data_IF_831356709941
#
_entry.id   IF_831356709941
#
_cell.length_a   1.000
_cell.length_b   1.000
_cell.length_c   1.000
_cell.angle_alpha   90.00
_cell.angle_beta   90.00
_cell.angle_gamma   90.00
#
_symmetry.space_group_name_H-M   'P 1'
#
loop_
_entity.id
_entity.type
_entity.pdbx_description
1 polymer ?
#
# COMPACT_ATOMS: atom_id res chain seq x y z
N UNK A 1 -8.18 -21.20 14.24
CA UNK A 1 -8.16 -21.75 13.16
C UNK A 1 -9.34 -21.49 12.18
N UNK A 2 -10.34 -22.10 12.27
CA UNK A 2 -11.84 -21.92 11.56
C UNK A 2 -12.49 -20.73 11.91
N UNK A 3 -12.46 -20.35 13.26
CA UNK A 3 -13.10 -19.33 13.93
C UNK A 3 -12.69 -18.07 13.25
N UNK A 4 -10.98 -18.16 13.36
CA UNK A 4 -10.33 -16.91 12.85
C UNK A 4 -10.50 -16.51 11.89
N UNK A 5 -10.61 -17.11 10.89
CA UNK A 5 -11.07 -17.14 9.37
C UNK A 5 -12.06 -16.22 9.10
N UNK A 6 -12.93 -17.10 9.36
CA UNK A 6 -14.62 -16.51 9.59
C UNK A 6 -14.30 -15.25 9.95
N UNK A 7 -13.92 -14.66 11.37
CA UNK A 7 -13.87 -13.17 11.68
C UNK A 7 -12.92 -12.21 10.59
N UNK A 8 -11.87 -13.20 9.96
CA UNK A 8 -10.63 -12.14 8.86
C UNK A 8 -11.79 -12.23 7.56
N UNK A 9 -12.41 -13.27 7.62
CA UNK A 9 -13.32 -13.22 6.16
C UNK A 9 -14.51 -11.81 6.58
N UNK A 10 -15.08 -11.81 7.57
CA UNK A 10 -15.97 -10.70 8.12
C UNK A 10 -15.82 -9.70 8.22
N UNK A 11 -14.00 -9.38 8.26
CA UNK A 11 -13.59 -7.93 8.46
C UNK A 11 -13.21 -7.52 7.20
N UNK A 12 -12.70 -8.46 6.31
CA UNK A 12 -12.11 -8.15 5.32
C UNK A 12 -13.47 -7.84 4.33
N UNK A 13 -14.50 -8.20 4.51
CA UNK A 13 -15.86 -7.93 3.74
C UNK A 13 -16.32 -6.56 4.45
N UNK A 14 -16.07 -5.98 5.08
CA UNK A 14 -16.49 -4.81 5.80
C UNK A 14 -15.32 -3.82 5.81
N UNK A 15 -14.16 -4.15 5.57
CA UNK A 15 -12.73 -3.11 5.33
C UNK A 15 -12.24 -2.73 3.88
N UNK A 16 -13.02 -4.37 2.81
CA UNK A 16 -12.42 -3.69 1.58
C UNK A 16 -13.31 -2.94 1.14
N UNK A 17 -12.47 -1.58 0.23
CA UNK A 17 -13.02 -0.33 -0.36
C UNK A 17 -12.72 -0.45 -1.84
N UNK A 18 -13.24 0.14 -2.15
CA UNK A 18 -12.52 0.68 -3.85
C UNK A 18 -11.43 1.42 -4.38
N UNK A 19 -10.91 1.93 -2.86
CA UNK A 19 -9.96 2.70 -2.81
C UNK A 19 -9.03 2.04 -1.92
N UNK A 20 -7.01 2.35 -2.54
CA UNK A 20 -6.48 1.81 -1.02
C UNK A 20 -5.39 2.95 -0.94
N UNK A 21 -5.26 4.59 -1.33
CA UNK A 21 -4.36 5.45 -1.33
C UNK A 21 -4.61 5.88 0.53
N UNK A 22 -3.37 6.37 0.92
CA UNK A 22 -3.16 6.70 2.45
C UNK A 22 -1.99 6.90 1.85
N UNK A 23 -2.33 8.64 2.63
CA UNK A 23 -1.05 9.22 3.33
C UNK A 23 0.51 8.48 3.99
N UNK A 24 1.79 8.93 3.53
CA UNK A 24 3.09 8.58 3.48
C UNK A 24 3.16 7.37 3.37
N UNK A 25 2.64 6.69 2.32
CA UNK A 25 3.15 5.92 1.39
C UNK A 25 4.11 6.08 0.52
N UNK A 26 4.86 4.86 -0.42
CA UNK A 26 5.91 5.06 -1.88
C UNK A 26 4.81 4.71 -2.43
N UNK A 27 4.92 5.38 -3.55
CA UNK A 27 3.54 4.28 -4.89
C UNK A 27 4.51 4.50 -6.04
N UNK A 28 4.16 3.67 -6.86
CA UNK A 28 5.30 4.13 -8.19
C UNK A 28 3.75 4.43 -9.56
N UNK A 29 4.52 5.14 -9.97
CA UNK A 29 3.48 6.17 -11.24
C UNK A 29 3.61 4.99 -12.35
N UNK A 30 2.55 4.85 -12.72
CA UNK A 30 2.41 4.13 -13.97
C UNK A 30 1.22 4.87 -15.44
N UNK A 31 1.16 5.86 -14.90
CA UNK A 31 0.30 7.00 -16.01
C UNK A 31 1.47 7.25 -17.27
N UNK A 32 1.04 7.19 -18.22
CA UNK A 32 2.00 6.57 -19.44
C UNK A 32 2.01 8.41 -20.07
N UNK A 33 0.70 9.35 -19.93
CA UNK A 33 0.98 10.59 -20.16
C UNK A 33 1.74 11.56 -18.64
N UNK A 34 2.51 10.90 -18.04
CA UNK A 34 3.38 11.56 -17.61
C UNK A 34 4.85 10.93 -18.06
N UNK A 35 5.04 10.38 -18.94
CA UNK A 35 6.46 9.85 -19.64
C UNK A 35 7.12 10.66 -19.78
N UNK A 36 6.34 11.94 -21.05
CA UNK A 36 7.32 12.99 -21.17
C UNK A 36 7.74 14.17 -19.79
N UNK A 37 7.03 14.09 -19.07
CA UNK A 37 7.27 14.61 -17.49
C UNK A 37 8.24 13.88 -16.99
N UNK A 38 8.73 12.85 -17.21
CA UNK A 38 9.52 12.26 -16.27
C UNK A 38 9.13 11.68 -15.35
N UNK A 39 7.85 11.17 -15.19
CA UNK A 39 7.23 10.40 -13.78
C UNK A 39 7.12 9.08 -13.69
N UNK A 40 7.32 8.60 -15.30
CA UNK A 40 6.57 7.21 -15.29
C UNK A 40 7.75 6.22 -14.66
N UNK A 41 7.24 5.26 -14.02
CA UNK A 41 7.90 4.23 -13.19
C UNK A 41 8.46 4.99 -12.34
N UNK A 42 8.46 6.29 -11.77
CA UNK A 42 9.35 6.58 -10.77
C UNK A 42 8.49 6.60 -9.84
N UNK A 43 9.02 6.30 -8.19
CA UNK A 43 8.71 5.98 -7.17
C UNK A 43 8.59 7.43 -6.72
N UNK A 44 7.21 7.81 -5.69
CA UNK A 44 6.96 9.47 -5.15
C UNK A 44 5.94 8.86 -3.62
N UNK A 45 6.05 9.51 -3.04
CA UNK A 45 5.77 9.60 -1.58
C UNK A 45 4.03 10.31 -1.84
N UNK A 46 3.30 9.64 -1.25
CA UNK A 46 2.04 10.54 -1.12
C UNK A 46 2.10 11.25 -0.35
N UNK A 47 2.01 12.17 -0.23
CA UNK A 47 2.01 13.14 0.84
C UNK A 47 0.00 14.43 1.09
N UNK A 48 -0.54 13.75 0.59
CA UNK A 48 -2.19 13.77 0.75
C UNK A 48 -3.24 12.80 0.19
N UNK A 49 -4.01 12.72 0.43
CA UNK A 49 -5.01 12.06 -0.05
C UNK A 49 -6.27 12.60 -0.44
N UNK A 50 -6.87 13.33 -1.44
CA UNK A 50 -8.12 14.02 -1.73
C UNK A 50 -9.50 13.02 -1.08
N UNK A 51 -10.46 14.21 -0.96
CA UNK A 51 -11.54 13.56 0.15
C UNK A 51 -12.19 12.65 -0.71
N UNK A 52 -12.43 12.64 -1.99
CA UNK A 52 -12.88 10.92 -2.88
C UNK A 52 -12.15 9.71 -2.56
N UNK A 53 -11.20 9.78 -1.92
CA UNK A 53 -9.96 8.78 -1.58
C UNK A 53 -9.56 8.01 -2.51
N UNK A 54 -9.94 8.31 -4.06
CA UNK A 54 -8.89 8.01 -5.69
C UNK A 54 -7.71 8.33 -5.82
N UNK A 55 -7.63 9.78 -5.78
CA UNK A 55 -6.30 10.69 -6.14
C UNK A 55 -5.12 11.13 -4.65
N UNK A 56 -4.21 10.81 -5.10
CA UNK A 56 -3.41 11.08 -4.35
C UNK A 56 -2.53 12.35 -5.39
N UNK A 57 -1.61 13.00 -3.86
CA UNK A 57 -0.61 14.55 -4.25
C UNK A 57 0.35 13.58 -3.75
N UNK A 58 1.52 13.94 -5.02
CA UNK A 58 2.30 13.08 -4.68
C UNK A 58 3.57 14.53 -5.22
N UNK A 59 4.81 14.52 -4.21
CA UNK A 59 6.01 15.78 -4.57
C UNK A 59 6.19 15.58 -6.41
N UNK A 60 6.68 16.42 -6.73
CA UNK A 60 7.13 17.02 -8.00
C UNK A 60 8.69 16.85 -7.68
N UNK A 61 9.52 16.22 -8.88
CA UNK A 61 11.48 15.95 -9.36
C UNK A 61 11.87 17.41 -9.03
N UNK A 62 11.51 18.68 -9.27
CA UNK A 62 12.29 19.48 -9.11
C UNK A 62 11.69 20.88 -9.02
N UNK A 63 10.51 21.08 -8.58
CA UNK A 63 9.68 22.41 -7.76
C UNK A 63 9.30 21.71 -6.77
N UNK A 64 8.66 22.92 -6.24
CA UNK A 64 7.98 22.86 -4.97
C UNK A 64 6.52 22.84 -5.86
N UNK A 65 5.92 22.10 -6.44
CA UNK A 65 4.79 21.22 -6.72
C UNK A 65 4.35 20.05 -6.20
N UNK A 66 2.76 20.09 -6.36
CA UNK A 66 2.08 18.50 -6.11
C UNK A 66 1.90 18.28 -7.54
N UNK A 67 2.01 16.66 -8.30
CA UNK A 67 1.05 16.36 -9.10
C UNK A 67 -0.24 15.77 -8.25
N UNK A 68 -1.17 15.65 -8.94
CA UNK A 68 -2.84 14.89 -8.58
C UNK A 68 -2.68 13.46 -9.40
N UNK A 69 -2.71 12.61 -8.98
CA UNK A 69 -2.57 10.98 -9.99
C UNK A 69 -3.71 10.36 -9.50
N UNK A 70 -4.70 9.96 -10.08
CA UNK A 70 -5.37 8.83 -9.72
C UNK A 70 -5.12 7.15 -9.04
N UNK A 71 -5.58 6.43 -8.08
CA UNK A 71 -4.86 5.11 -7.63
C UNK A 71 -4.91 4.25 -9.22
N UNK A 72 -5.61 4.73 -10.23
CA UNK A 72 -5.83 3.19 -11.38
C UNK A 72 -4.06 3.73 -11.81
N UNK A 73 -3.28 5.12 -11.91
CA UNK A 73 -2.34 4.78 -12.37
C UNK A 73 -1.19 5.34 -11.85
N UNK A 74 -1.31 4.51 -10.41
CA UNK A 74 -0.23 4.03 -9.51
C UNK A 74 -0.16 2.40 -9.24
N UNK A 75 0.49 1.93 -8.51
CA UNK A 75 1.59 0.76 -8.41
C UNK A 75 2.20 0.75 -6.57
N UNK A 76 1.84 0.12 -5.99
CA UNK A 76 2.08 -0.41 -4.80
C UNK A 76 3.95 -0.82 -4.68
N UNK A 77 4.45 -0.16 -4.07
CA UNK A 77 5.84 -1.14 -3.67
C UNK A 77 6.08 -1.67 -2.88
N UNK A 78 6.39 -2.53 -3.01
CA UNK A 78 6.75 -3.76 -2.17
C UNK A 78 8.39 -3.43 -1.77
N UNK A 79 8.84 -3.15 -0.72
CA UNK A 79 10.36 -2.50 0.04
C UNK A 79 10.91 -4.18 -0.11
N UNK A 80 12.60 -3.95 0.64
CA UNK A 80 13.07 -5.28 0.80
C UNK A 80 12.70 -6.25 1.88
N UNK A 81 12.56 -7.04 2.02
CA UNK A 81 12.60 -7.96 3.52
C UNK A 81 13.05 -7.09 4.97
N UNK A 82 12.40 -7.17 6.18
CA UNK A 82 12.73 -6.47 6.88
C UNK A 82 12.27 -5.05 6.87
N UNK A 83 12.28 -4.70 5.33
CA UNK A 83 11.19 -3.03 5.22
C UNK A 83 9.57 -3.15 5.93
N UNK A 84 9.65 -1.90 6.36
CA UNK A 84 8.36 -1.52 7.02
C UNK A 84 7.17 -1.09 5.40
N UNK A 85 5.82 -1.32 5.99
CA UNK A 85 4.87 -1.66 5.01
C UNK A 85 3.56 -0.59 5.43
N UNK A 86 2.76 -0.16 4.85
CA UNK A 86 1.00 -0.23 5.56
C UNK A 86 0.19 -1.25 4.76
N UNK A 87 -0.54 -1.75 5.49
CA UNK A 87 -1.59 -2.72 4.72
C UNK A 87 -2.71 -1.95 4.39
N UNK A 88 -2.93 -1.92 3.03
CA UNK A 88 -3.41 -0.75 2.31
C UNK A 88 -5.28 -0.92 2.07
N UNK A 89 -5.53 -2.87 2.08
CA UNK A 89 -6.45 -3.50 1.41
C UNK A 89 -6.62 -4.73 2.70
N UNK A 90 -7.65 -5.52 2.32
CA UNK A 90 -7.98 -6.22 3.57
C UNK A 90 -8.23 -6.30 4.52
N UNK A 91 -8.40 -7.04 5.44
CA UNK A 91 -8.78 -7.29 6.83
C UNK A 91 -8.26 -6.30 7.92
N UNK A 92 -7.12 -6.29 7.57
CA UNK A 92 -6.39 -5.49 8.60
C UNK A 92 -5.82 -4.03 7.77
N UNK A 93 -6.35 -4.11 6.56
CA UNK A 93 -6.29 -2.28 6.62
C UNK A 93 -6.13 -1.40 7.33
N UNK A 94 -4.99 -0.42 7.21
CA UNK A 94 -4.82 0.45 8.41
C UNK A 94 -3.45 -0.27 9.40
N UNK A 95 -3.26 -1.39 9.23
CA UNK A 95 -1.94 -1.28 10.40
C UNK A 95 -0.91 -1.67 9.24
N UNK A 96 0.25 -1.07 10.02
CA UNK A 96 1.66 -1.07 10.17
C UNK A 96 2.24 -2.50 10.20
N UNK A 97 2.91 -3.00 9.35
CA UNK A 97 3.49 -4.44 9.26
C UNK A 97 4.99 -4.07 8.91
N UNK A 98 5.60 -5.17 8.92
CA UNK A 98 7.28 -5.45 8.79
C UNK A 98 6.70 -6.71 7.50
N UNK A 99 8.12 -6.68 6.89
CA UNK A 99 8.17 -7.63 5.54
C UNK A 99 8.76 -8.38 5.93
N UNK A 100 8.51 -10.22 6.13
CA UNK A 100 9.37 -11.29 6.73
C UNK A 100 9.90 -11.63 5.49
N UNK A 101 8.92 -12.17 4.72
CA UNK A 101 9.34 -12.77 3.30
C UNK A 101 8.96 -12.39 2.26
N UNK A 102 9.03 -12.36 0.76
CA UNK A 102 8.11 -11.97 -0.75
C UNK A 102 8.45 -13.39 -1.24
N UNK A 103 6.81 -13.52 -2.14
CA UNK A 103 6.62 -14.98 -2.83
C UNK A 103 6.22 -14.41 -4.12
N UNK A 104 7.23 -14.03 -5.03
CA UNK A 104 6.70 -13.23 -6.49
C UNK A 104 6.04 -14.43 -7.26
N UNK A 105 6.05 -15.61 -7.02
CA UNK A 105 5.87 -16.70 -8.03
C UNK A 105 4.04 -16.90 -7.55
N UNK A 106 3.43 -16.70 -6.44
CA UNK A 106 2.30 -16.23 -5.88
C UNK A 106 1.62 -15.01 -5.47
N UNK A 107 2.69 -13.97 -5.63
CA UNK A 107 2.15 -12.57 -6.10
C UNK A 107 1.89 -12.34 -4.39
N UNK A 108 2.50 -12.49 -3.19
CA UNK A 108 2.05 -12.64 -2.16
C UNK A 108 3.49 -11.80 -0.69
N UNK A 109 3.22 -11.25 0.16
CA UNK A 109 4.51 -11.23 1.31
C UNK A 109 3.88 -12.20 2.12
N UNK A 110 5.11 -12.99 3.39
CA UNK A 110 4.36 -12.53 4.94
C UNK A 110 5.03 -11.76 5.40
N UNK A 111 4.03 -11.05 6.34
CA UNK A 111 4.27 -9.33 7.47
C UNK A 111 3.93 -10.01 8.63
N UNK A 112 4.72 -9.45 9.58
CA UNK A 112 4.35 -9.09 10.87
C UNK A 112 3.34 -7.96 11.16
N UNK A 113 2.80 -7.66 11.61
CA UNK A 113 1.93 -6.43 12.19
C UNK A 113 3.02 -6.07 13.59
N UNK A 114 3.00 -4.97 13.15
CA UNK A 114 3.89 -4.09 14.14
C UNK A 114 2.66 -3.04 14.57
N UNK A 115 2.84 -3.46 16.54
CA UNK A 115 2.34 -1.99 16.92
C UNK A 115 0.04 -2.56 17.12
N UNK A 116 -0.84 -1.82 17.80
CA UNK A 116 -1.71 -1.81 17.48
C UNK A 116 -2.60 -3.38 18.03
N UNK A 117 -3.73 -3.31 17.58
CA UNK A 117 -4.75 -4.13 18.09
C UNK A 117 -3.75 -5.56 18.00
N UNK A 118 -3.43 -5.96 16.89
CA UNK A 118 -2.82 -7.33 16.22
C UNK A 118 -1.09 -7.22 16.17
N UNK A 119 -0.43 -6.74 16.81
CA UNK A 119 1.16 -6.38 17.45
C UNK A 119 1.01 -7.95 17.85
N UNK A 120 2.52 -8.08 16.78
CA UNK A 120 3.09 -9.22 16.71
C UNK A 120 2.25 -10.53 15.92
N UNK A 121 0.90 -10.42 14.81
CA UNK A 121 0.52 -11.29 14.36
C UNK A 121 0.96 -11.64 13.10
N UNK A 122 1.70 -12.95 12.72
CA UNK A 122 1.97 -13.14 11.43
C UNK A 122 0.96 -13.23 10.89
N UNK A 123 1.02 -12.60 9.04
CA UNK A 123 0.32 -13.06 8.03
C UNK A 123 1.05 -13.56 7.00
N UNK A 124 0.50 -15.05 7.02
CA UNK A 124 1.22 -15.72 6.31
C UNK A 124 1.64 -15.87 4.67
N UNK A 125 0.18 -15.24 4.10
CA UNK A 125 0.18 -14.68 2.67
C UNK A 125 -0.76 -13.56 2.47
N UNK A 126 -0.28 -12.13 2.15
CA UNK A 126 -1.01 -11.13 2.02
C UNK A 126 -0.50 -10.78 0.84
N UNK A 127 -1.40 -10.15 -0.09
CA UNK A 127 -1.52 -10.00 -1.80
C UNK A 127 -0.55 -8.88 -1.78
N UNK A 128 0.31 -8.77 -2.82
CA UNK A 128 1.19 -7.40 -3.10
C UNK A 128 0.24 -6.18 -3.29
N UNK A 129 -0.58 -6.43 -3.88
CA UNK A 129 -1.73 -5.32 -4.19
C UNK A 129 -1.81 -5.10 -2.56
N UNK A 130 -2.34 -5.30 -1.96
CA UNK A 130 -2.70 -5.07 -0.52
C UNK A 130 -1.61 -4.57 0.85
N UNK A 131 -0.27 -4.09 0.24
CA UNK A 131 0.46 -3.89 0.77
C UNK A 131 1.49 -2.87 0.35
N UNK A 132 2.14 -2.10 1.00
CA UNK A 132 2.42 -0.68 0.32
C UNK A 132 3.72 -0.27 1.58
N UNK A 133 4.82 0.49 0.60
CA UNK A 133 6.32 0.69 1.33
C UNK A 133 5.68 1.75 2.34
N UNK A 134 5.79 1.82 2.93
CA UNK A 134 6.23 3.16 4.51
C UNK A 134 6.87 3.94 4.10
N UNK A 135 7.11 5.43 3.96
CA UNK A 135 7.85 6.68 3.73
C UNK A 135 8.45 6.56 5.52
N UNK A 136 9.48 6.35 5.60
CA UNK A 136 9.94 6.80 6.64
C UNK A 136 11.14 7.89 6.46
#
# INVERSE_FOLDING_TARGET
DELMREEEQAREASTRKPYWLCEGIVVKVLSKDLVEKGYYKQKRVVTKVLDDKFVAEIEMLEKKGVLRVDQEELETVIPRVGGMIRIVSGAYMGSNARILSVNPERFCAKVQIEKGLYDGRILPAVDMDDICKLFQ
#
